data_IF_284198398419
#
_entry.id   IF_284198398419
#
_cell.length_a   1.000
_cell.length_b   1.000
_cell.length_c   1.000
_cell.angle_alpha   90.00
_cell.angle_beta   90.00
_cell.angle_gamma   90.00
#
_symmetry.space_group_name_H-M   'P 1'
#
loop_
_entity.id
_entity.type
_entity.pdbx_description
1 polymer ?
#
# COMPACT_ATOMS: atom_id res chain seq x y z
N UNK A 1 -6.39 -16.28 1.12
CA UNK A 1 -7.58 -15.18 1.84
C UNK A 1 -7.15 -14.73 3.32
N UNK A 2 -7.91 -13.55 3.96
CA UNK A 2 -7.83 -12.54 5.08
C UNK A 2 -8.89 -12.62 5.23
N UNK A 3 -9.64 -12.54 6.35
CA UNK A 3 -10.96 -11.70 7.29
C UNK A 3 -11.89 -11.20 5.70
N UNK A 4 -12.21 -12.42 5.52
CA UNK A 4 -13.31 -12.18 4.18
C UNK A 4 -12.58 -11.41 2.62
N UNK A 5 -11.62 -11.27 2.41
CA UNK A 5 -10.96 -10.60 0.83
C UNK A 5 -9.74 -11.63 0.92
N UNK A 6 -9.76 -11.96 -0.50
CA UNK A 6 -9.28 -12.22 -1.47
C UNK A 6 -7.75 -10.98 -1.83
N UNK A 7 -6.39 -11.69 -1.80
CA UNK A 7 -5.55 -11.08 -2.31
C UNK A 7 -4.91 -11.57 -3.33
N UNK A 8 -4.03 -10.58 -4.59
CA UNK A 8 -3.44 -10.54 -5.19
C UNK A 8 -1.94 -9.97 -5.37
N UNK A 9 -0.78 -10.84 -4.88
CA UNK A 9 0.59 -9.71 -5.18
C UNK A 9 0.95 -10.75 -6.17
N UNK A 10 1.21 -9.14 -7.21
CA UNK A 10 1.90 -8.95 -8.33
C UNK A 10 3.42 -9.78 -8.37
N UNK A 11 4.17 -10.85 -9.96
CA UNK A 11 5.14 -10.96 -9.71
C UNK A 11 6.04 -9.70 -10.17
N UNK A 12 5.14 -9.18 -11.15
CA UNK A 12 5.56 -7.58 -12.32
C UNK A 12 5.66 -6.79 -11.31
N UNK A 13 6.31 -5.83 -11.86
CA UNK A 13 7.14 -4.19 -11.03
C UNK A 13 5.99 -3.50 -12.13
N UNK A 14 5.15 -2.27 -11.65
CA UNK A 14 4.59 -0.98 -12.05
C UNK A 14 4.13 0.18 -11.40
N UNK A 15 4.70 1.32 -11.88
CA UNK A 15 4.05 2.53 -10.98
C UNK A 15 2.53 2.27 -10.36
N UNK A 16 2.44 3.40 -9.16
CA UNK A 16 1.01 3.00 -8.54
C UNK A 16 -0.20 3.12 -9.00
N UNK A 17 -0.17 3.95 -10.51
CA UNK A 17 -1.45 3.95 -11.03
C UNK A 17 -1.75 2.70 -11.68
N UNK A 18 -0.32 2.66 -12.24
CA UNK A 18 -0.53 1.37 -13.56
C UNK A 18 -0.82 0.13 -12.27
N UNK A 19 -0.45 -0.23 -11.38
CA UNK A 19 -0.91 -1.08 -10.60
C UNK A 19 -2.12 -0.64 -9.93
N UNK A 20 -3.02 0.21 -9.85
CA UNK A 20 -4.41 0.65 -9.56
C UNK A 20 -4.82 0.29 -10.09
N UNK A 21 -4.47 0.32 -11.88
CA UNK A 21 -5.36 0.14 -13.15
C UNK A 21 -5.57 -1.30 -13.02
N UNK A 22 -4.44 -2.39 -12.96
CA UNK A 22 -4.12 -3.62 -12.91
C UNK A 22 -5.35 -3.73 -11.97
N UNK A 23 -5.43 -3.56 -10.80
CA UNK A 23 -6.25 -4.32 -9.72
C UNK A 23 -8.10 -4.20 -10.20
N UNK A 24 -7.56 -2.96 -10.77
CA UNK A 24 -9.29 -2.32 -11.44
C UNK A 24 -9.68 -3.20 -12.69
N UNK A 25 -9.05 -4.01 -13.47
CA UNK A 25 -9.02 -4.75 -14.18
C UNK A 25 -9.89 -6.10 -13.75
N UNK A 26 -9.43 -6.46 -12.43
CA UNK A 26 -9.19 -7.86 -12.08
C UNK A 26 -10.52 -7.92 -11.11
N UNK A 27 -11.36 -6.71 -11.17
CA UNK A 27 -12.33 -6.37 -10.50
C UNK A 27 -12.14 -6.44 -8.80
N UNK A 28 -11.10 -5.86 -8.60
CA UNK A 28 -9.81 -5.47 -7.37
C UNK A 28 -10.03 -4.17 -7.11
N UNK A 29 -9.35 -3.40 -5.81
CA UNK A 29 -8.49 -2.46 -5.99
C UNK A 29 -6.98 -2.78 -5.28
N UNK A 30 -6.28 -1.69 -5.33
CA UNK A 30 -5.30 -1.78 -4.39
C UNK A 30 -5.45 -2.17 -2.94
N UNK A 31 -4.47 -3.00 -2.34
CA UNK A 31 -5.31 -3.28 -0.84
C UNK A 31 -5.21 -2.17 0.08
N UNK A 32 -6.17 -1.94 0.83
CA UNK A 32 -6.67 -0.95 1.85
C UNK A 32 -6.69 -1.98 3.14
N UNK A 33 -5.34 -1.83 4.08
CA UNK A 33 -4.96 -2.64 4.83
C UNK A 33 -5.70 -1.92 6.24
N UNK A 34 -6.49 -2.40 6.98
CA UNK A 34 -7.85 -2.09 7.85
C UNK A 34 -6.85 -2.03 9.23
N UNK A 35 -6.08 -3.12 9.13
CA UNK A 35 -5.46 -3.10 11.16
C UNK A 35 -3.88 -3.92 10.86
N UNK A 36 -3.45 -3.99 11.83
CA UNK A 36 -2.03 -4.54 12.02
C UNK A 36 -1.82 -6.50 11.59
N UNK A 37 -2.95 -6.54 12.03
CA UNK A 37 -2.78 -8.06 11.38
C UNK A 37 -3.14 -8.66 10.21
N UNK A 38 -4.17 -7.71 9.47
CA UNK A 38 -3.42 -7.63 8.49
C UNK A 38 -2.15 -7.43 7.24
N UNK A 39 -1.90 -6.27 8.10
CA UNK A 39 -0.76 -5.60 7.56
C UNK A 39 0.88 -6.64 7.41
N UNK A 40 0.70 -7.18 8.98
CA UNK A 40 1.77 -8.53 9.27
C UNK A 40 1.23 -9.79 8.44
N UNK A 41 -0.36 -10.20 8.06
CA UNK A 41 -0.29 -11.36 7.07
C UNK A 41 0.13 -10.46 5.51
N UNK A 42 -0.08 -9.91 5.41
CA UNK A 42 0.97 -9.59 4.07
C UNK A 42 2.15 -9.29 3.74
N UNK A 43 3.13 -8.91 4.82
CA UNK A 43 4.34 -8.95 5.25
C UNK A 43 5.41 -10.37 4.55
N UNK A 44 4.08 -11.32 4.83
CA UNK A 44 5.03 -12.80 4.69
C UNK A 44 4.71 -12.93 3.46
N UNK A 45 4.37 -12.53 2.15
CA UNK A 45 3.74 -12.61 0.65
C UNK A 45 4.99 -11.92 -0.10
N UNK A 46 5.21 -10.65 -0.32
CA UNK A 46 6.43 -9.86 -0.77
C UNK A 46 7.53 -8.66 0.21
N UNK A 47 8.12 -8.71 -0.02
CA UNK A 47 9.50 -7.86 0.00
C UNK A 47 9.00 -5.97 0.26
N UNK A 48 9.06 -5.82 -0.97
CA UNK A 48 8.29 -4.59 -1.21
C UNK A 48 6.84 -4.31 -2.49
N UNK A 49 5.82 -3.50 -1.72
CA UNK A 49 4.75 -3.52 -2.73
C UNK A 49 3.94 -2.27 -2.40
N UNK A 50 3.10 -1.75 -3.48
CA UNK A 50 1.92 -1.18 -3.78
C UNK A 50 1.12 -1.57 -2.73
N UNK A 51 0.76 -0.77 -1.78
CA UNK A 51 -0.83 -0.61 -1.50
C UNK A 51 -1.88 0.65 -1.54
N UNK A 52 -2.77 0.63 -1.68
CA UNK A 52 -4.00 1.48 -1.90
C UNK A 52 -4.15 2.96 -1.38
N UNK A 53 -2.94 3.14 -0.31
CA UNK A 53 -2.78 4.90 0.03
C UNK A 53 -1.52 6.01 -1.10
N UNK A 54 -2.34 7.05 -0.89
CA UNK A 54 -1.75 8.42 -1.09
C UNK A 54 -1.60 9.33 -0.65
N UNK A 55 -1.48 10.50 -0.74
CA UNK A 55 -1.42 11.91 0.16
C UNK A 55 -0.98 12.77 -0.95
N UNK A 56 -1.79 12.65 -2.30
CA UNK A 56 -1.51 13.56 -3.67
C UNK A 56 -2.34 14.68 -3.58
N UNK A 57 -3.41 14.45 -2.96
CA UNK A 57 -4.62 15.96 -2.82
C UNK A 57 -4.43 16.58 -1.28
N UNK A 58 -3.22 16.01 -0.48
CA UNK A 58 -2.68 17.33 0.60
C UNK A 58 -1.94 16.28 1.11
N UNK A 59 -0.48 16.69 1.06
CA UNK A 59 0.70 16.47 1.75
C UNK A 59 0.18 16.33 3.23
N UNK A 60 0.92 14.96 3.83
CA UNK A 60 0.85 14.44 5.02
C UNK A 60 -0.68 13.76 5.26
N UNK A 61 -1.65 13.83 4.65
CA UNK A 61 -3.01 13.47 4.82
C UNK A 61 -2.88 12.32 4.17
N UNK A 62 -2.72 11.15 4.53
CA UNK A 62 -3.20 9.90 3.68
C UNK A 62 -4.37 10.06 3.29
N UNK A 63 -4.87 9.21 2.17
CA UNK A 63 -6.28 8.61 2.36
C UNK A 63 -5.90 7.32 1.26
N UNK A 64 -7.08 6.20 1.66
CA UNK A 64 -7.28 4.73 0.95
C UNK A 64 -8.28 5.15 -0.31
N UNK A 65 -7.34 4.16 -1.39
CA UNK A 65 -8.21 4.13 -2.55
C UNK A 65 -9.86 4.39 -2.56
N UNK A 66 -10.10 3.56 -1.17
CA UNK A 66 -11.90 3.77 -0.83
C UNK A 66 -12.31 5.18 -0.65
N UNK A 67 -11.64 5.43 -0.25
CA UNK A 67 -11.29 7.13 0.03
C UNK A 67 -11.72 7.38 1.79
N UNK A 68 -11.65 6.17 2.53
CA UNK A 68 -10.84 6.13 3.61
C UNK A 68 -9.90 7.26 4.48
N UNK A 69 -9.93 7.91 5.29
CA UNK A 69 -8.58 8.29 5.97
C UNK A 69 -7.76 7.14 6.32
N UNK A 70 -6.31 7.28 6.43
CA UNK A 70 -5.45 6.42 6.46
C UNK A 70 -4.92 6.60 8.05
N UNK A 71 -5.56 6.01 9.52
CA UNK A 71 -5.54 6.25 10.60
C UNK A 71 -3.45 5.49 10.93
N UNK A 72 -2.93 6.39 11.24
CA UNK A 72 -1.50 6.11 11.33
C UNK A 72 -1.22 5.39 12.67
N UNK A 73 -1.76 5.57 13.73
CA UNK A 73 -2.07 4.63 15.05
C UNK A 73 -2.40 3.11 15.04
N UNK A 74 -2.93 3.04 14.04
CA UNK A 74 -3.50 1.76 13.92
C UNK A 74 -2.75 1.01 13.03
N UNK A 75 -1.74 1.74 12.27
CA UNK A 75 -0.96 0.88 11.34
C UNK A 75 0.55 0.74 11.91
N UNK A 76 1.36 0.18 11.43
CA UNK A 76 2.98 0.03 11.55
C UNK A 76 3.50 1.06 10.30
N UNK A 77 3.90 1.86 10.58
CA UNK A 77 5.16 3.22 9.53
C UNK A 77 6.04 2.28 10.01
N UNK A 78 7.06 2.53 8.94
CA UNK A 78 8.69 2.27 8.98
C UNK A 78 9.24 3.16 10.14
N UNK A 79 9.93 2.73 10.41
CA UNK A 79 10.90 3.70 11.43
C UNK A 79 11.30 4.88 10.47
N UNK A 80 10.69 6.52 10.68
CA UNK A 80 11.10 7.87 10.26
C UNK A 80 9.69 8.04 9.48
N UNK A 81 9.01 7.25 9.03
CA UNK A 81 8.25 7.93 7.71
C UNK A 81 6.95 8.07 8.83
N UNK A 82 6.13 8.30 7.46
CA UNK A 82 6.58 9.25 5.63
C UNK A 82 7.33 10.77 6.49
N UNK A 83 8.22 10.52 5.73
CA UNK A 83 9.44 11.73 5.35
C UNK A 83 9.76 12.69 4.61
N UNK A 84 8.48 12.37 3.61
CA UNK A 84 7.99 13.13 1.77
C UNK A 84 9.72 13.34 1.24
N UNK A 85 10.43 12.37 0.90
CA UNK A 85 11.36 12.60 0.56
C UNK A 85 11.73 13.54 -0.58
N UNK A 86 12.37 14.02 -1.14
CA UNK A 86 12.31 15.36 -2.08
C UNK A 86 11.09 16.56 -1.85
N UNK A 87 10.45 16.04 -1.27
CA UNK A 87 8.85 16.38 -1.46
C UNK A 87 8.15 15.77 -3.02
N UNK A 88 8.22 14.59 -3.05
CA UNK A 88 7.94 13.99 -4.51
C UNK A 88 7.15 12.29 -4.27
N UNK A 89 7.16 11.95 -2.81
CA UNK A 89 7.15 11.00 -2.36
C UNK A 89 4.92 10.71 -1.97
N UNK A 90 4.41 10.80 -2.83
CA UNK A 90 3.09 10.92 -2.81
C UNK A 90 2.03 9.78 -2.70
N UNK A 91 2.84 8.41 -2.51
CA UNK A 91 2.20 6.95 -2.93
C UNK A 91 3.08 5.95 -1.79
N UNK A 92 1.28 4.65 -1.05
CA UNK A 92 2.24 4.27 0.12
C UNK A 92 2.78 2.82 -0.76
N UNK A 93 3.66 2.57 -0.53
CA UNK A 93 4.06 0.91 -0.10
C UNK A 93 4.26 0.58 1.26
N UNK A 94 4.71 -0.78 0.90
CA UNK A 94 4.79 -1.74 2.05
C UNK A 94 6.06 -2.25 1.92
N UNK A 95 7.07 -2.48 2.89
CA UNK A 95 7.94 -2.39 3.03
C UNK A 95 8.48 -3.47 4.29
N UNK A 96 8.90 -4.47 3.95
CA UNK A 96 9.81 -5.38 4.76
C UNK A 96 11.69 -6.18 4.86
N UNK A 97 11.77 -5.32 4.30
CA UNK A 97 13.51 -5.23 4.37
C UNK A 97 14.46 -5.03 6.02
N UNK A 98 15.28 -6.08 6.39
CA UNK A 98 16.28 -5.44 7.06
C UNK A 98 16.09 -3.80 7.57
N UNK A 99 15.82 -3.79 9.10
CA UNK A 99 15.68 -2.64 9.96
C UNK A 99 14.45 -1.50 8.90
N UNK A 100 14.12 -1.79 7.91
CA UNK A 100 13.01 -0.85 7.82
C UNK A 100 11.74 -1.75 7.42
N UNK A 101 11.05 -2.13 8.51
CA UNK A 101 9.71 -3.04 8.23
C UNK A 101 8.19 -1.56 8.67
N UNK A 102 7.79 -1.63 7.46
CA UNK A 102 6.15 -1.00 7.79
C UNK A 102 5.63 -0.57 6.50
N UNK A 103 4.61 0.32 6.66
CA UNK A 103 4.18 1.19 5.40
C UNK A 103 5.04 2.77 5.18
N UNK A 104 5.29 3.24 4.01
CA UNK A 104 6.48 4.04 3.24
C UNK A 104 5.42 4.76 2.81
N UNK A 105 6.12 5.94 2.17
CA UNK A 105 5.44 7.02 1.28
C UNK A 105 7.06 6.86 0.39
N UNK A 106 6.56 7.04 -0.83
CA UNK A 106 7.18 6.76 -2.06
C UNK A 106 6.88 7.29 -3.33
N UNK A 107 8.06 7.70 -4.11
CA UNK A 107 7.44 8.78 -5.39
C UNK A 107 6.78 7.58 -6.50
N UNK A 108 5.34 7.99 -6.80
CA UNK A 108 4.54 7.23 -7.34
C UNK A 108 4.80 6.64 -8.60
N UNK A 109 5.91 6.65 -9.62
CA UNK A 109 6.98 6.67 -10.52
C UNK A 109 7.64 5.37 -10.35
N UNK A 110 7.84 5.61 -9.04
CA UNK A 110 8.86 4.22 -9.04
C UNK A 110 8.36 2.25 -8.85
N UNK A 111 8.75 2.11 -9.72
CA UNK A 111 8.35 0.19 -10.23
C UNK A 111 8.44 -0.58 -8.87
N UNK A 112 7.26 -1.20 -8.21
CA UNK A 112 7.12 -2.00 -7.64
C UNK A 112 6.11 -3.38 -7.78
N UNK A 113 6.39 -3.99 -6.67
CA UNK A 113 5.04 -5.09 -6.85
C UNK A 113 3.80 -4.35 -6.17
N UNK A 114 2.65 -4.98 -6.78
CA UNK A 114 1.35 -4.44 -5.85
C UNK A 114 0.56 -5.39 -5.07
N UNK A 115 0.13 -5.04 -4.74
CA UNK A 115 -0.98 -6.57 -4.03
C UNK A 115 -2.50 -5.23 -4.23
N UNK A 116 -3.43 -6.33 -4.75
CA UNK A 116 -4.96 -6.07 -5.18
C UNK A 116 -5.73 -7.00 -3.94
N UNK A 117 -6.91 -6.36 -3.29
CA UNK A 117 -7.73 -6.89 -2.89
C UNK A 117 -8.76 -6.96 -3.09
N UNK A 118 -9.52 -7.79 -3.49
CA UNK A 118 -11.44 -7.89 -3.55
C UNK A 118 -11.96 -8.43 -2.28
N UNK A 119 -13.05 -7.77 -1.48
CA UNK A 119 -13.61 -7.97 -0.47
C UNK A 119 -14.52 -9.35 -0.84
N UNK A 120 -14.68 -10.54 -0.37
CA UNK A 120 -16.17 -11.17 -0.96
C UNK A 120 -17.32 -11.00 -0.18
N UNK A 121 -18.05 -10.56 -0.85
CA UNK A 121 -19.70 -10.86 -0.13
C UNK A 121 -20.07 -11.45 0.74
#
# INVERSE_FOLDING_TARGET
>A
MFDSSCYYISTQRKTWDDSRRDCLQRGADLVVIGNRQEQAFLTGFTEVAWVGMTDRRREGRFVWVDRTPVNRNQLQWARGQPDNSNGAEDCGDLYTRIDFIGLNDSACTTLRQWICERKLS
#
